data_IF_443000024016
#
_entry.id   IF_443000024016
#
_cell.length_a   1.000
_cell.length_b   1.000
_cell.length_c   1.000
_cell.angle_alpha   90.00
_cell.angle_beta   90.00
_cell.angle_gamma   90.00
#
_symmetry.space_group_name_H-M   'P 1'
#
loop_
_entity.id
_entity.type
_entity.pdbx_description
1 polymer ?
#
# COMPACT_ATOMS: atom_id res chain seq x y z
N UNK A 1 4.97 11.04 -11.37
CA UNK A 1 4.03 9.75 -11.75
C UNK A 1 4.34 9.34 -10.13
N UNK A 2 2.97 8.95 -9.61
CA UNK A 2 2.61 8.21 -8.67
C UNK A 2 2.52 6.85 -8.63
N UNK A 3 3.28 5.53 -7.67
CA UNK A 3 2.64 4.28 -8.07
C UNK A 3 1.41 3.82 -7.34
N UNK A 4 1.16 4.74 -6.31
CA UNK A 4 0.03 4.97 -5.61
C UNK A 4 -1.06 5.54 -6.18
N UNK A 5 -2.37 4.70 -5.93
CA UNK A 5 -3.69 5.39 -6.31
C UNK A 5 -5.12 5.31 -5.83
N UNK A 6 -5.70 5.51 -6.36
CA UNK A 6 -7.21 4.70 -5.50
C UNK A 6 -6.95 2.97 -5.12
N UNK A 7 -7.38 2.90 -3.95
CA UNK A 7 -7.69 1.55 -3.47
C UNK A 7 -8.61 0.54 -4.75
N UNK A 8 -8.28 -0.16 -4.93
CA UNK A 8 -9.34 -1.17 -6.19
C UNK A 8 -10.56 -1.28 -5.23
N UNK A 9 -12.05 -1.67 -5.59
CA UNK A 9 -12.95 -1.97 -5.09
C UNK A 9 -12.37 -3.30 -4.40
N UNK A 10 -12.36 -4.85 -4.77
CA UNK A 10 -11.57 -5.82 -4.77
C UNK A 10 -10.84 -5.93 -3.78
N UNK A 11 -9.98 -4.45 -3.30
CA UNK A 11 -9.27 -4.31 -1.70
C UNK A 11 -9.45 -3.59 -0.70
N UNK A 12 -11.14 -3.18 -0.69
CA UNK A 12 -11.36 -2.55 0.12
C UNK A 12 -12.08 -2.67 1.38
N UNK A 13 -12.63 -4.04 1.55
CA UNK A 13 -12.74 -4.69 3.15
C UNK A 13 -11.57 -4.78 3.72
N UNK A 14 -10.15 -5.47 3.28
CA UNK A 14 -9.03 -5.39 3.41
C UNK A 14 -8.84 -3.86 4.05
N UNK A 15 -8.76 -3.01 3.60
CA UNK A 15 -8.64 -1.79 3.90
C UNK A 15 -9.07 -0.88 4.86
N UNK A 16 -10.41 -1.42 4.81
CA UNK A 16 -11.21 -0.58 6.24
C UNK A 16 -11.22 -1.18 7.14
N UNK A 17 -10.38 -2.12 7.07
CA UNK A 17 -10.27 -3.33 8.50
C UNK A 17 -8.99 -2.70 9.12
N UNK A 18 -7.90 -1.83 8.63
CA UNK A 18 -7.34 -1.45 9.44
C UNK A 18 -6.65 0.77 9.24
N UNK A 19 -7.81 0.62 8.75
CA UNK A 19 -7.94 2.52 8.67
C UNK A 19 -8.71 3.32 9.40
N UNK A 20 -7.63 4.04 10.26
CA UNK A 20 -7.97 4.76 11.53
C UNK A 20 -9.47 5.98 10.94
N UNK A 21 -9.55 7.13 12.09
CA UNK A 21 -10.46 7.93 11.95
C UNK A 21 -9.74 8.74 11.21
N UNK A 22 -10.30 9.84 10.17
CA UNK A 22 -9.18 11.00 9.61
C UNK A 22 -7.81 10.30 8.99
N UNK A 23 -8.28 9.00 8.07
CA UNK A 23 -7.22 8.49 7.22
C UNK A 23 -7.04 8.36 6.11
N UNK A 24 -6.44 8.33 5.57
CA UNK A 24 -6.87 8.04 3.55
C UNK A 24 -5.97 7.05 3.25
N UNK A 25 -6.57 6.00 2.27
CA UNK A 25 -5.69 4.72 1.95
C UNK A 25 -5.69 5.07 0.33
N UNK A 26 -4.24 4.83 -0.02
CA UNK A 26 -3.98 4.47 -1.38
C UNK A 26 -3.19 2.74 -1.60
N UNK A 27 -3.68 2.34 -2.18
CA UNK A 27 -2.84 1.13 -3.21
C UNK A 27 -1.98 1.13 -4.23
N UNK A 28 -0.49 0.34 -3.60
CA UNK A 28 0.39 0.72 -5.04
C UNK A 28 -0.17 -0.03 -6.40
N UNK A 29 0.70 0.07 -7.21
CA UNK A 29 0.14 -0.63 -8.59
C UNK A 29 0.77 -2.16 -8.30
N UNK A 30 -0.19 -2.98 -8.84
CA UNK A 30 0.21 -4.30 -8.85
C UNK A 30 1.35 -4.91 -8.65
N UNK A 31 2.07 -5.75 -8.15
CA UNK A 31 3.53 -6.10 -7.95
C UNK A 31 3.32 -7.84 -7.82
N UNK A 32 4.00 -8.71 -9.19
CA UNK A 32 4.18 -9.99 -9.47
C UNK A 32 5.33 -10.21 -8.55
N UNK A 33 5.11 -11.22 -7.97
CA UNK A 33 6.52 -11.93 -6.98
C UNK A 33 5.65 -13.65 -6.98
N UNK A 34 6.63 -14.26 -7.12
CA UNK A 34 6.12 -16.08 -7.27
C UNK A 34 5.01 -16.15 -7.55
N UNK A 35 4.50 -15.66 -9.14
CA UNK A 35 3.42 -16.19 -9.84
C UNK A 35 2.06 -15.41 -8.95
N UNK A 36 2.12 -14.69 -8.02
CA UNK A 36 1.12 -14.30 -7.19
C UNK A 36 0.76 -12.88 -7.24
N UNK A 37 0.10 -11.99 -7.19
CA UNK A 37 -0.08 -10.68 -7.20
C UNK A 37 -0.67 -10.15 -5.69
N UNK A 38 0.45 -8.96 -5.35
CA UNK A 38 0.39 -8.18 -4.08
C UNK A 38 0.14 -6.32 -4.01
N UNK A 39 -0.28 -6.21 -3.59
CA UNK A 39 -0.13 -4.95 -3.33
C UNK A 39 0.59 -4.42 -1.81
N UNK A 40 0.72 -3.10 -2.22
CA UNK A 40 0.75 -2.41 -1.09
C UNK A 40 -0.56 -1.29 -0.74
N UNK A 41 -1.20 -1.55 0.79
CA UNK A 41 -1.79 -0.07 0.89
C UNK A 41 -0.98 0.57 2.08
N UNK A 42 -1.32 2.20 1.48
CA UNK A 42 -0.39 2.74 2.82
C UNK A 42 -1.69 3.99 3.45
N UNK A 43 -1.47 3.52 4.44
CA UNK A 43 -2.21 4.97 5.28
C UNK A 43 -1.85 6.33 5.49
N UNK A 44 -2.79 7.65 4.74
CA UNK A 44 -1.93 9.08 5.48
C UNK A 44 -2.65 9.59 6.43
N UNK A 45 -2.78 10.36 7.10
CA UNK A 45 -3.40 11.72 7.63
C UNK A 45 -3.75 12.26 6.76
N UNK A 46 -5.31 12.97 6.62
CA UNK A 46 -5.83 13.61 6.76
C UNK A 46 -5.97 15.01 6.91
N UNK A 47 -5.45 16.02 6.42
CA UNK A 47 -5.03 17.44 7.02
C UNK A 47 -5.82 18.44 6.29
N UNK A 48 -6.84 18.75 6.80
CA UNK A 48 -7.80 19.76 6.08
C UNK A 48 -8.42 19.88 5.03
N UNK A 49 -7.29 19.77 4.04
CA UNK A 49 -8.07 20.24 2.58
C UNK A 49 -6.50 19.56 1.70
N UNK A 50 -5.50 18.92 2.71
CA UNK A 50 -4.83 17.98 2.03
C UNK A 50 -4.40 16.77 1.95
N UNK A 51 -3.75 15.82 1.60
CA UNK A 51 -3.21 14.43 2.35
C UNK A 51 -1.72 14.90 3.18
N UNK A 52 -1.57 14.34 4.32
CA UNK A 52 0.24 14.36 4.46
C UNK A 52 0.37 13.87 3.83
N UNK A 53 2.13 14.69 3.85
CA UNK A 53 2.80 13.37 3.18
C UNK A 53 3.69 12.29 3.66
N UNK A 54 3.12 12.22 5.16
CA UNK A 54 3.44 11.39 6.27
C UNK A 54 2.36 10.00 6.10
N UNK A 55 3.11 8.73 5.98
CA UNK A 55 2.35 7.88 6.26
C UNK A 55 2.15 6.82 7.73
N UNK A 56 1.13 7.30 7.87
CA UNK A 56 0.57 7.03 8.99
C UNK A 56 0.94 5.20 9.23
N UNK A 57 0.71 4.90 8.24
CA UNK A 57 0.60 3.03 8.69
C UNK A 57 0.84 2.28 6.71
N UNK A 58 1.26 1.27 6.59
CA UNK A 58 1.59 0.35 5.34
C UNK A 58 0.68 -0.95 5.80
N UNK A 59 0.10 -1.88 5.02
CA UNK A 59 -0.03 -3.23 5.05
C UNK A 59 -0.14 -3.54 3.36
N UNK A 60 0.66 -5.00 3.61
CA UNK A 60 0.78 -6.19 2.20
C UNK A 60 -0.75 -6.58 2.19
N UNK A 61 -1.02 -6.80 0.88
CA UNK A 61 -1.93 -8.07 1.07
C UNK A 61 -1.80 -8.30 -0.37
N UNK A 62 -2.51 -9.73 -0.60
CA UNK A 62 -2.52 -10.61 -2.16
C UNK A 62 -3.51 -9.68 -3.20
N UNK A 63 -3.48 -10.38 -4.06
CA UNK A 63 -4.69 -9.32 -5.21
C UNK A 63 -6.13 -9.72 -4.83
N UNK A 64 -5.72 -10.86 -3.66
CA UNK A 64 -7.81 -11.26 -3.59
C UNK A 64 -7.90 -10.00 -2.20
N UNK A 65 -7.18 -9.77 -1.25
CA UNK A 65 -7.18 -8.48 -0.72
C UNK A 65 -6.84 -9.08 1.14
N UNK A 66 -6.08 -10.42 0.99
CA UNK A 66 -5.85 -11.02 2.41
C UNK A 66 -4.51 -10.34 2.74
N UNK A 67 -4.72 -9.88 4.12
CA UNK A 67 -3.08 -9.85 4.36
C UNK A 67 -2.41 -10.90 4.70
N UNK A 68 -1.20 -10.54 4.22
CA UNK A 68 0.03 -11.06 4.30
C UNK A 68 0.60 -11.48 5.67
N UNK A 69 0.50 -12.44 6.14
CA UNK A 69 0.98 -12.98 7.58
C UNK A 69 2.35 -13.69 7.73
N UNK A 70 2.26 -14.29 7.00
CA UNK A 70 3.63 -14.55 6.92
C UNK A 70 5.25 -14.26 6.62
N UNK A 71 5.89 -14.12 7.89
CA UNK A 71 6.74 -13.51 7.83
C UNK A 71 8.24 -13.00 6.75
N UNK A 72 8.19 -14.26 6.22
CA UNK A 72 9.50 -14.23 5.32
C UNK A 72 9.31 -13.74 3.97
N UNK A 73 7.94 -13.89 3.64
CA UNK A 73 7.06 -13.26 2.40
C UNK A 73 6.69 -12.19 2.55
N UNK A 74 6.49 -11.01 3.79
CA UNK A 74 6.06 -10.03 4.14
C UNK A 74 8.11 -9.18 4.16
N UNK A 75 8.71 -9.63 4.45
CA UNK A 75 10.02 -9.04 4.42
C UNK A 75 10.20 -8.73 3.04
N UNK A 76 10.21 -10.16 2.17
CA UNK A 76 10.77 -10.22 0.71
C UNK A 76 9.83 -8.84 -0.37
N UNK A 77 8.38 -8.96 0.50
CA UNK A 77 7.71 -7.89 -0.04
C UNK A 77 7.85 -6.69 0.09
N UNK A 78 8.58 -6.50 1.49
CA UNK A 78 8.30 -4.83 2.11
C UNK A 78 10.17 -4.80 0.98
N UNK A 79 11.18 -5.12 1.20
CA UNK A 79 12.32 -4.86 0.46
C UNK A 79 11.47 -4.40 -1.49
N UNK A 80 10.59 -5.67 -1.87
CA UNK A 80 10.19 -4.71 -3.50
C UNK A 80 9.66 -3.77 -3.49
N UNK A 81 8.03 -3.84 -2.41
CA UNK A 81 8.09 -2.84 -2.62
C UNK A 81 8.82 -1.41 -2.05
N UNK A 82 9.90 -1.30 -1.30
CA UNK A 82 10.71 -0.33 -0.85
C UNK A 82 11.32 0.52 -2.47
N UNK A 83 12.54 -0.82 -2.62
CA UNK A 83 12.79 -0.26 -4.22
C UNK A 83 11.67 0.27 -5.28
N UNK A 84 10.75 -0.74 -5.03
CA UNK A 84 9.29 -0.02 -6.56
C UNK A 84 9.64 1.59 -6.36
N UNK A 85 9.12 1.60 -4.99
CA UNK A 85 9.40 3.34 -4.56
C UNK A 85 9.84 4.15 -5.13
N UNK A 86 11.72 3.82 -4.75
CA UNK A 86 12.20 4.40 -5.22
C UNK A 86 12.80 4.88 -6.76
N UNK A 87 12.53 3.49 -7.32
CA UNK A 87 12.67 3.72 -8.59
C UNK A 87 11.72 4.26 -9.75
N UNK A 88 10.01 4.41 -8.75
CA UNK A 88 8.87 4.44 -9.64
C UNK A 88 8.03 5.63 -8.98
N UNK A 89 7.97 5.95 -7.93
CA UNK A 89 7.33 6.91 -7.08
C UNK A 89 8.04 8.01 -7.06
N UNK A 90 7.32 8.76 -7.77
CA UNK A 90 8.23 10.45 -7.69
C UNK A 90 7.76 11.32 -6.57
N UNK A 91 7.39 11.07 -5.55
CA UNK A 91 6.80 11.81 -4.17
C UNK A 91 7.78 11.57 -3.07
N UNK A 92 8.36 10.75 -3.50
CA UNK A 92 9.93 10.41 -2.63
C UNK A 92 10.96 11.15 -3.11
N UNK A 93 11.35 11.93 -4.32
CA UNK A 93 12.41 12.47 -4.81
C UNK A 93 11.91 13.92 -4.65
#
# INVERSE_FOLDING_TARGET
MSIYGKVPDSLKTATESFIEKGEMAEASKPVVYKENTYHEIIYSRKMLWAKSKDISGRIIVDGNGNLIKDKTLLMDLMKLFYYYCIFFDTRMI
#
